data_IF_887059348651
#
_entry.id   IF_887059348651
#
_cell.length_a   1.000
_cell.length_b   1.000
_cell.length_c   1.000
_cell.angle_alpha   90.00
_cell.angle_beta   90.00
_cell.angle_gamma   90.00
#
_symmetry.space_group_name_H-M   'P 1'
#
loop_
_entity.id
_entity.type
_entity.pdbx_description
1 polymer ?
#
# COMPACT_ATOMS: atom_id res chain seq x y z
N UNK A 1 -10.79 40.30 2.57
CA UNK A 1 -10.65 39.77 3.66
C UNK A 1 -10.81 37.99 2.77
N UNK A 2 -9.93 37.13 2.79
CA UNK A 2 -9.83 36.12 2.77
C UNK A 2 -10.89 35.08 3.28
N UNK A 3 -12.11 34.98 3.06
CA UNK A 3 -12.81 34.18 3.74
C UNK A 3 -12.47 32.79 4.35
N UNK A 4 -12.48 32.04 5.39
CA UNK A 4 -11.95 31.03 5.58
C UNK A 4 -12.17 29.66 5.13
N UNK A 5 -11.51 29.22 4.74
CA UNK A 5 -12.48 27.93 4.43
C UNK A 5 -11.85 26.55 5.40
N UNK A 6 -12.96 25.84 6.19
CA UNK A 6 -13.04 25.58 6.71
C UNK A 6 -13.12 23.91 6.23
N UNK A 7 -12.50 22.99 5.78
CA UNK A 7 -13.20 22.13 5.04
C UNK A 7 -11.34 20.86 5.46
N UNK A 8 -11.82 19.66 5.69
CA UNK A 8 -11.07 18.21 6.27
C UNK A 8 -9.77 17.93 5.10
N UNK A 9 -8.78 18.08 5.16
CA UNK A 9 -7.65 17.08 4.07
C UNK A 9 -7.72 16.10 3.26
N UNK A 10 -9.35 15.40 2.91
CA UNK A 10 -9.82 14.71 2.09
C UNK A 10 -10.09 14.93 0.78
N UNK A 11 -9.31 15.82 0.44
CA UNK A 11 -9.43 16.19 -1.32
C UNK A 11 -8.28 16.27 -1.85
N UNK A 12 -8.10 16.23 -3.17
CA UNK A 12 -7.20 16.49 -4.31
C UNK A 12 -7.42 17.58 -5.09
N UNK A 13 -6.36 18.44 -5.18
CA UNK A 13 -6.43 18.82 -6.41
C UNK A 13 -6.59 18.82 -7.73
N UNK A 14 -7.05 18.97 -8.33
CA UNK A 14 -6.49 18.61 -10.33
C UNK A 14 -6.90 19.73 -11.15
N UNK A 15 -6.63 20.69 -10.29
CA UNK A 15 -6.68 22.00 -11.16
C UNK A 15 -5.47 22.51 -12.42
N UNK A 16 -5.53 22.64 -13.29
CA UNK A 16 -4.68 22.67 -14.71
C UNK A 16 -4.69 24.43 -15.03
N UNK A 17 -3.31 25.31 -14.57
CA UNK A 17 -3.29 26.75 -14.85
C UNK A 17 -2.73 26.50 -16.22
N UNK A 18 -2.30 25.93 -16.68
CA UNK A 18 -1.88 26.32 -18.29
C UNK A 18 -1.96 25.14 -19.41
N UNK A 19 -2.20 25.76 -20.76
CA UNK A 19 -2.82 24.84 -21.71
C UNK A 19 -4.49 24.61 -22.14
N UNK A 20 -4.80 24.02 -23.14
CA UNK A 20 -6.11 23.77 -23.42
C UNK A 20 -6.82 23.13 -22.49
N UNK A 21 -6.48 22.32 -21.81
CA UNK A 21 -7.25 21.53 -19.99
C UNK A 21 -7.34 22.70 -19.27
N UNK A 22 -6.15 23.81 -19.17
CA UNK A 22 -6.92 24.26 -18.29
C UNK A 22 -8.01 24.73 -17.47
N UNK A 23 -8.45 24.48 -16.21
CA UNK A 23 -9.37 24.73 -15.85
C UNK A 23 -9.49 24.27 -14.03
N UNK A 24 -10.55 24.04 -13.24
CA UNK A 24 -10.73 24.14 -12.24
C UNK A 24 -11.49 22.61 -11.66
N UNK A 25 -10.56 21.83 -10.84
CA UNK A 25 -11.33 20.69 -10.74
C UNK A 25 -10.49 20.18 -9.51
N UNK A 26 -11.60 19.42 -8.42
CA UNK A 26 -11.47 19.05 -7.05
C UNK A 26 -11.90 17.60 -6.76
N UNK A 27 -11.37 16.40 -6.49
CA UNK A 27 -11.67 15.22 -6.28
C UNK A 27 -12.18 15.65 -4.37
N UNK A 28 -13.25 15.24 -4.13
CA UNK A 28 -13.20 14.62 -2.81
C UNK A 28 -13.52 12.82 -2.19
N UNK A 29 -12.87 13.04 -0.96
CA UNK A 29 -12.88 11.13 -0.98
C UNK A 29 -13.24 10.85 0.48
N UNK A 30 -14.43 9.63 0.68
CA UNK A 30 -14.13 9.37 1.99
C UNK A 30 -13.41 8.82 2.88
N UNK A 31 -13.26 9.56 3.93
CA UNK A 31 -12.24 9.12 5.16
C UNK A 31 -12.09 7.64 5.65
N UNK A 32 -13.71 7.03 5.51
CA UNK A 32 -13.74 5.43 5.59
C UNK A 32 -13.65 4.35 4.79
N UNK A 33 -14.33 4.62 3.08
CA UNK A 33 -14.32 3.85 2.21
C UNK A 33 -13.47 4.08 0.75
N UNK A 34 -12.52 5.34 1.01
CA UNK A 34 -12.09 6.17 -0.23
C UNK A 34 -12.66 6.22 -0.89
N UNK A 35 -14.12 5.84 -1.19
CA UNK A 35 -14.72 5.96 -2.23
C UNK A 35 -14.77 8.11 -2.75
N UNK A 36 -14.95 8.13 -3.68
CA UNK A 36 -14.65 9.82 -4.58
C UNK A 36 -15.19 10.17 -4.93
N UNK A 37 -15.96 11.80 -5.09
CA UNK A 37 -16.63 12.56 -5.61
C UNK A 37 -16.02 13.91 -6.64
N UNK A 38 -16.11 13.70 -7.66
CA UNK A 38 -15.74 14.69 -8.20
C UNK A 38 -16.49 16.03 -8.46
N UNK A 39 -15.61 17.47 -8.27
CA UNK A 39 -16.53 18.31 -8.27
C UNK A 39 -16.90 18.72 -10.35
N UNK A 40 -17.62 19.02 -10.98
CA UNK A 40 -17.57 19.76 -11.97
C UNK A 40 -16.64 20.73 -12.61
N UNK A 41 -16.14 20.30 -13.73
CA UNK A 41 -14.78 20.82 -14.43
C UNK A 41 -15.47 22.47 -14.85
N UNK A 42 -14.46 23.41 -14.14
CA UNK A 42 -14.66 24.35 -14.49
C UNK A 42 -13.63 25.03 -14.82
N UNK A 43 -13.99 25.53 -16.48
CA UNK A 43 -12.45 26.03 -17.84
C UNK A 43 -11.95 26.98 -16.98
N UNK A 44 -10.95 27.23 -16.83
CA UNK A 44 -10.35 28.75 -16.39
C UNK A 44 -10.37 29.48 -18.02
N UNK A 45 -10.73 30.76 -18.16
CA UNK A 45 -10.15 31.66 -19.47
C UNK A 45 -9.41 32.46 -19.15
N UNK A 46 -8.82 32.65 -18.21
CA UNK A 46 -7.62 33.25 -18.09
C UNK A 46 -6.23 32.97 -18.94
N UNK A 47 -6.23 31.73 -18.65
CA UNK A 47 -4.84 31.03 -19.60
C UNK A 47 -5.38 30.36 -21.01
N UNK A 48 -6.66 30.54 -21.19
CA UNK A 48 -6.95 30.36 -22.53
C UNK A 48 -6.69 31.57 -23.95
N UNK A 49 -6.93 32.42 -22.53
CA UNK A 49 -6.52 33.84 -23.16
C UNK A 49 -4.91 34.04 -23.78
N UNK A 50 -4.13 33.71 -23.20
CA UNK A 50 -2.98 33.86 -23.68
C UNK A 50 -2.52 32.92 -25.24
N UNK A 51 -3.40 32.03 -25.41
CA UNK A 51 -3.02 31.32 -26.46
C UNK A 51 -3.54 31.90 -27.97
N UNK A 52 -4.06 32.89 -27.74
CA UNK A 52 -4.39 33.13 -28.98
C UNK A 52 -4.44 34.25 -29.66
N UNK A 53 -3.01 35.09 -28.91
CA UNK A 53 -2.63 36.65 -29.13
C UNK A 53 -1.07 35.95 -29.70
N UNK A 54 -0.81 34.97 -29.37
CA UNK A 54 0.40 34.36 -30.28
C UNK A 54 0.28 33.81 -31.49
N UNK A 55 -0.75 33.51 -32.01
CA UNK A 55 -1.36 32.82 -33.42
C UNK A 55 -1.66 33.93 -34.46
N UNK A 56 -1.45 35.05 -33.93
CA UNK A 56 -2.61 36.38 -35.12
C UNK A 56 -1.76 37.45 -35.34
N UNK A 57 -0.05 37.34 -35.59
CA UNK A 57 0.91 38.26 -35.91
C UNK A 57 1.65 38.12 -36.91
N UNK A 58 0.96 37.43 -38.06
CA UNK A 58 1.99 36.97 -39.15
C UNK A 58 1.53 37.13 -40.67
N UNK A 59 0.60 38.30 -40.93
CA UNK A 59 -0.49 38.53 -42.03
C UNK A 59 -0.53 40.17 -41.70
N UNK A 60 -0.03 40.65 -41.45
CA UNK A 60 0.13 42.47 -41.34
C UNK A 60 1.43 43.31 -41.63
N UNK A 61 2.39 42.70 -41.50
CA UNK A 61 3.84 43.38 -41.74
C UNK A 61 4.23 43.37 -42.21
N UNK A 62 3.55 44.23 -43.82
CA UNK A 62 4.13 44.77 -44.58
C UNK A 62 4.05 45.97 -44.86
N UNK A 63 4.11 47.13 -43.99
CA UNK A 63 4.18 48.18 -44.28
C UNK A 63 4.24 49.71 -43.16
N UNK A 64 4.63 48.94 -42.16
CA UNK A 64 4.90 50.31 -40.94
C UNK A 64 6.62 50.35 -40.24
N UNK A 65 7.30 51.22 -40.94
CA UNK A 65 9.17 50.58 -40.34
C UNK A 65 9.27 50.71 -39.11
N UNK A 66 10.48 49.91 -39.04
CA UNK A 66 11.26 49.98 -38.14
C UNK A 66 11.41 51.34 -37.17
N UNK A 67 10.60 50.49 -35.83
CA UNK A 67 10.81 51.15 -34.73
C UNK A 67 10.70 49.98 -33.51
N UNK A 68 11.75 50.06 -32.12
CA UNK A 68 11.95 48.94 -31.50
C UNK A 68 11.75 47.58 -31.66
N UNK A 69 13.17 47.34 -31.37
CA UNK A 69 13.59 45.92 -30.69
C UNK A 69 13.41 45.81 -29.39
N UNK A 70 12.25 44.64 -28.66
CA UNK A 70 12.37 44.48 -27.54
C UNK A 70 11.00 44.83 -26.74
N UNK A 71 9.86 43.88 -26.69
CA UNK A 71 8.93 43.71 -25.84
C UNK A 71 7.79 42.63 -26.48
N UNK A 72 8.39 41.37 -25.63
CA UNK A 72 7.28 40.67 -25.31
C UNK A 72 7.71 39.58 -24.25
N UNK A 73 8.44 39.92 -23.08
CA UNK A 73 8.53 38.90 -21.60
C UNK A 73 7.69 39.90 -20.53
N UNK A 74 6.87 40.60 -20.99
CA UNK A 74 5.57 40.73 -20.16
C UNK A 74 4.47 40.51 -20.29
N UNK A 75 3.88 39.68 -20.92
CA UNK A 75 2.58 39.10 -20.96
C UNK A 75 2.42 37.77 -20.20
N UNK A 76 3.21 37.36 -20.07
CA UNK A 76 3.33 35.53 -18.88
C UNK A 76 2.97 36.28 -17.55
N UNK A 77 3.47 37.63 -17.19
CA UNK A 77 3.37 38.00 -16.12
C UNK A 77 1.95 38.69 -15.22
N UNK A 78 1.20 38.81 -16.37
CA UNK A 78 -0.08 38.90 -16.00
C UNK A 78 -1.68 37.82 -15.77
N UNK A 79 -1.33 36.87 -16.76
CA UNK A 79 -2.17 35.69 -17.08
C UNK A 79 -2.42 34.78 -15.28
N UNK A 80 -1.12 35.07 -14.74
CA UNK A 80 -1.54 34.36 -13.40
C UNK A 80 -1.93 35.14 -12.21
N UNK A 81 -1.98 36.37 -12.48
CA UNK A 81 -2.51 37.51 -11.33
C UNK A 81 -3.92 37.58 -10.76
N UNK A 82 -4.99 36.19 -11.57
CA UNK A 82 -5.95 35.68 -11.11
C UNK A 82 -6.23 34.53 -10.50
N UNK A 83 -5.45 33.49 -11.11
CA UNK A 83 -5.69 32.37 -10.92
C UNK A 83 -5.83 32.05 -9.02
N UNK A 84 -5.04 32.08 -8.90
CA UNK A 84 -5.49 31.75 -7.12
C UNK A 84 -6.77 32.30 -6.44
N UNK A 85 -7.13 33.32 -6.83
CA UNK A 85 -8.51 33.85 -6.33
C UNK A 85 -9.93 33.22 -7.27
N UNK A 86 -9.19 33.02 -8.32
CA UNK A 86 -10.40 31.96 -9.12
C UNK A 86 -10.36 30.94 -8.33
N UNK A 87 -9.13 30.13 -8.28
CA UNK A 87 -8.96 28.76 -8.03
C UNK A 87 -9.38 28.87 -6.10
N UNK A 88 -9.88 29.52 -5.72
CA UNK A 88 -10.09 29.74 -3.93
C UNK A 88 -11.79 30.12 -4.39
N UNK A 89 -12.54 30.89 -5.56
CA UNK A 89 -13.83 30.98 -5.41
C UNK A 89 -14.36 29.50 -6.04
N UNK A 90 -13.92 28.88 -7.35
CA UNK A 90 -13.70 27.29 -7.75
C UNK A 90 -14.03 26.31 -6.84
N UNK A 91 -12.91 26.51 -5.50
CA UNK A 91 -12.95 25.24 -4.40
C UNK A 91 -14.24 25.76 -3.47
N UNK A 92 -14.54 26.98 -3.27
CA UNK A 92 -15.53 27.20 -2.61
C UNK A 92 -17.25 26.28 -3.46
N UNK A 93 -17.13 26.91 -4.12
CA UNK A 93 -18.41 26.09 -5.10
C UNK A 93 -18.31 24.56 -4.93
N UNK A 94 -16.75 24.02 -5.22
CA UNK A 94 -16.95 22.74 -5.12
C UNK A 94 -16.95 22.11 -3.59
N UNK A 95 -16.89 22.80 -2.51
CA UNK A 95 -17.39 22.42 -1.16
C UNK A 95 -18.27 22.77 -1.05
N UNK A 96 -19.13 23.51 -1.26
CA UNK A 96 -20.75 23.86 -1.15
C UNK A 96 -21.54 22.37 -1.96
N UNK A 97 -20.97 22.05 -3.33
CA UNK A 97 -21.36 20.89 -3.92
C UNK A 97 -21.36 19.60 -2.81
N UNK A 98 -19.83 19.22 -2.22
CA UNK A 98 -19.63 18.42 -1.55
C UNK A 98 -20.09 18.21 -0.49
N UNK A 99 -20.67 18.75 -0.18
CA UNK A 99 -21.58 19.02 1.33
C UNK A 99 -23.08 18.00 1.56
N UNK A 100 -22.68 18.04 0.12
CA UNK A 100 -24.69 17.43 -0.37
C UNK A 100 -24.02 15.74 -0.19
N UNK A 101 -22.94 15.72 -0.59
CA UNK A 101 -22.05 13.86 -0.95
C UNK A 101 -22.09 13.46 0.57
N UNK A 102 -21.71 14.40 1.27
CA UNK A 102 -20.54 13.65 2.62
C UNK A 102 -21.14 14.36 3.91
N UNK A 103 -21.08 13.40 4.45
CA UNK A 103 -21.75 13.45 6.33
C UNK A 103 -20.72 14.06 7.10
N UNK A 104 -20.69 15.11 7.54
CA UNK A 104 -19.49 14.77 8.41
C UNK A 104 -19.64 14.71 10.39
N UNK A 105 -18.92 13.45 10.66
CA UNK A 105 -19.00 13.04 11.76
C UNK A 105 -19.34 14.15 12.64
N UNK A 106 -20.37 14.10 13.74
CA UNK A 106 -20.02 14.90 15.22
C UNK A 106 -18.65 14.40 16.20
N UNK A 107 -18.86 13.27 15.87
CA UNK A 107 -17.55 12.73 16.74
C UNK A 107 -16.25 12.50 16.81
N UNK A 108 -15.95 12.12 15.23
CA UNK A 108 -14.49 12.19 14.74
C UNK A 108 -14.33 13.07 14.20
N UNK A 109 -14.93 14.10 13.10
CA UNK A 109 -15.11 15.62 12.65
C UNK A 109 -14.56 14.95 11.36
N UNK A 110 -14.45 13.62 10.91
CA UNK A 110 -14.57 12.93 9.49
C UNK A 110 -15.61 13.24 8.32
N UNK A 111 -15.46 13.36 7.31
CA UNK A 111 -16.48 13.36 5.94
C UNK A 111 -16.63 12.42 5.74
N UNK A 112 -17.76 11.22 5.47
CA UNK A 112 -18.26 9.98 5.14
C UNK A 112 -18.95 9.87 3.78
N UNK A 113 -19.11 9.22 2.93
CA UNK A 113 -20.04 9.09 2.00
C UNK A 113 -21.22 8.64 2.75
N UNK A 114 -22.77 8.83 2.30
CA UNK A 114 -24.13 8.24 2.71
C UNK A 114 -23.86 6.72 2.85
N UNK A 115 -23.41 5.59 2.20
CA UNK A 115 -23.10 4.23 2.35
C UNK A 115 -22.18 3.84 3.87
N UNK A 116 -21.45 5.21 4.53
CA UNK A 116 -20.17 5.20 5.77
C UNK A 116 -21.04 5.80 6.51
N UNK A 117 -21.92 6.05 6.42
CA UNK A 117 -22.59 6.76 7.64
C UNK A 117 -24.27 6.54 8.08
N UNK A 118 -23.93 6.04 9.50
CA UNK A 118 -25.28 5.69 10.23
C UNK A 118 -26.36 6.50 10.14
N UNK A 119 -26.91 6.34 9.31
CA UNK A 119 -28.25 6.97 9.97
C UNK A 119 -28.98 7.07 11.10
N UNK A 120 -29.31 6.33 11.38
CA UNK A 120 -30.08 5.90 12.38
C UNK A 120 -29.26 6.57 14.03
N UNK A 121 -28.03 6.34 13.79
CA UNK A 121 -27.28 7.29 14.95
C UNK A 121 -26.73 8.96 14.64
N UNK A 122 -26.80 8.88 13.69
CA UNK A 122 -26.08 10.51 12.79
C UNK A 122 -25.02 10.77 12.98
N UNK A 123 -23.97 9.26 12.96
CA UNK A 123 -22.91 9.44 13.01
C UNK A 123 -21.77 8.16 12.27
N UNK A 124 -20.75 8.65 12.00
CA UNK A 124 -19.98 7.43 11.45
C UNK A 124 -20.16 5.84 11.30
N UNK A 125 -19.80 5.15 10.66
CA UNK A 125 -19.97 4.21 10.75
C UNK A 125 -18.71 2.72 11.27
N UNK A 126 -17.66 3.85 11.06
CA UNK A 126 -16.17 3.92 11.99
C UNK A 126 -16.57 4.23 13.78
N UNK A 127 -17.26 5.15 14.23
CA UNK A 127 -17.32 5.64 15.49
C UNK A 127 -19.10 4.69 16.14
N UNK A 128 -19.54 4.62 15.23
CA UNK A 128 -21.06 3.60 15.79
C UNK A 128 -21.07 2.49 14.59
N UNK A 129 -20.48 1.43 14.58
CA UNK A 129 -20.41 0.36 13.27
C UNK A 129 -22.12 -0.05 13.24
N UNK A 130 -22.00 -0.73 12.45
CA UNK A 130 -23.60 -1.82 12.51
C UNK A 130 -23.32 -2.86 13.58
N UNK A 131 -24.19 -3.08 14.41
CA UNK A 131 -24.27 -4.15 15.63
C UNK A 131 -24.25 -5.44 15.43
N UNK A 132 -24.70 -5.70 14.05
CA UNK A 132 -25.03 -7.20 13.37
C UNK A 132 -23.71 -7.50 12.65
N UNK A 133 -23.29 -6.82 12.03
CA UNK A 133 -21.74 -6.89 11.27
C UNK A 133 -21.12 -7.20 12.13
N UNK A 134 -20.45 -5.95 13.72
CA UNK A 134 -19.77 -6.41 14.51
C UNK A 134 -20.22 -7.68 15.30
N UNK A 135 -21.09 -8.32 15.39
CA UNK A 135 -21.52 -9.05 16.16
C UNK A 135 -21.40 -10.86 15.27
N UNK A 136 -20.78 -10.56 13.85
CA UNK A 136 -20.65 -12.04 12.96
C UNK A 136 -19.35 -11.71 12.88
N UNK A 137 -18.53 -10.11 12.77
CA UNK A 137 -16.89 -10.46 12.72
C UNK A 137 -16.80 -10.55 14.28
N UNK A 138 -16.61 -10.28 15.46
CA UNK A 138 -16.76 -10.87 16.24
C UNK A 138 -16.55 -12.36 16.85
N UNK A 139 -17.85 -12.89 16.20
CA UNK A 139 -18.16 -14.14 16.26
C UNK A 139 -16.96 -15.46 15.22
N UNK A 140 -16.68 -14.64 13.90
CA UNK A 140 -15.34 -14.95 13.01
C UNK A 140 -14.55 -14.93 13.63
N UNK A 141 -13.99 -13.77 14.55
CA UNK A 141 -12.54 -13.76 15.06
C UNK A 141 -12.27 -14.81 15.89
N UNK A 142 -13.18 -15.16 17.12
CA UNK A 142 -13.58 -15.52 18.08
C UNK A 142 -12.92 -17.19 17.74
N UNK A 143 -13.73 -17.87 16.24
CA UNK A 143 -13.56 -18.92 15.74
C UNK A 143 -12.20 -18.76 14.98
N UNK A 144 -11.28 -18.31 14.38
CA UNK A 144 -10.25 -17.71 14.14
C UNK A 144 -9.42 -17.81 14.86
N UNK A 145 -9.42 -17.59 16.17
CA UNK A 145 -8.49 -17.48 17.52
C UNK A 145 -8.63 -19.13 17.96
N UNK A 146 -9.35 -19.64 18.21
CA UNK A 146 -9.89 -21.19 18.16
C UNK A 146 -8.85 -22.14 17.92
N UNK A 147 -9.07 -21.65 16.11
CA UNK A 147 -8.73 -22.45 15.00
C UNK A 147 -6.97 -22.40 14.65
N UNK A 148 -6.58 -21.13 15.31
CA UNK A 148 -4.93 -20.75 15.25
C UNK A 148 -4.63 -21.73 16.80
N UNK A 149 -5.27 -21.74 17.48
CA UNK A 149 -4.50 -21.85 18.71
C UNK A 149 -4.65 -23.44 18.45
N UNK A 150 -5.69 -24.33 18.13
CA UNK A 150 -5.90 -25.92 17.81
C UNK A 150 -4.99 -26.19 16.68
N UNK A 151 -4.62 -25.20 15.69
CA UNK A 151 -3.48 -25.50 14.72
C UNK A 151 -2.18 -25.65 15.34
N UNK A 152 -1.75 -24.51 16.20
CA UNK A 152 -0.77 -24.50 16.70
C UNK A 152 -0.34 -25.71 18.00
N UNK A 153 -1.38 -26.46 18.57
CA UNK A 153 -1.04 -27.20 19.62
C UNK A 153 -0.93 -28.83 18.72
N UNK A 154 -1.61 -28.84 17.78
CA UNK A 154 -1.18 -30.35 16.78
C UNK A 154 -0.23 -30.14 16.02
N UNK A 155 0.56 -28.71 15.68
CA UNK A 155 1.90 -28.35 15.14
C UNK A 155 2.78 -29.42 16.61
N UNK A 156 2.51 -28.49 17.89
CA UNK A 156 3.71 -29.64 19.15
C UNK A 156 3.37 -31.01 19.01
N UNK A 157 2.27 -30.81 19.08
CA UNK A 157 2.17 -32.40 19.04
C UNK A 157 2.89 -33.59 18.21
N UNK A 158 2.63 -32.78 16.91
CA UNK A 158 3.66 -33.42 15.69
C UNK A 158 4.99 -33.25 16.23
N UNK A 159 5.67 -32.46 16.67
CA UNK A 159 6.87 -32.33 16.69
C UNK A 159 7.46 -32.97 17.97
N UNK A 160 6.41 -34.08 18.63
CA UNK A 160 7.20 -34.57 19.58
C UNK A 160 7.43 -36.30 19.21
N UNK A 161 6.67 -36.45 17.97
CA UNK A 161 7.02 -37.22 16.96
C UNK A 161 8.60 -37.10 16.13
N UNK A 162 8.91 -35.53 16.12
CA UNK A 162 10.42 -35.30 15.27
C UNK A 162 10.72 -35.35 16.44
N UNK A 163 12.12 -36.92 16.07
CA UNK A 163 13.34 -36.80 17.17
C UNK A 163 14.50 -35.68 16.63
N UNK A 164 14.48 -34.85 17.66
CA UNK A 164 15.08 -33.63 17.83
C UNK A 164 16.73 -33.77 18.34
N UNK A 165 16.87 -34.92 18.74
CA UNK A 165 18.69 -35.11 19.11
C UNK A 165 18.91 -36.43 17.93
N UNK A 166 18.32 -36.68 16.96
CA UNK A 166 18.85 -37.68 15.98
C UNK A 166 19.95 -36.60 15.35
N UNK A 167 21.08 -36.80 15.18
CA UNK A 167 21.76 -36.82 14.02
C UNK A 167 21.56 -36.56 12.21
N UNK A 168 21.59 -35.70 11.63
CA UNK A 168 20.93 -35.28 10.55
C UNK A 168 22.00 -34.98 9.58
N UNK A 169 22.64 -35.53 8.17
CA UNK A 169 23.32 -35.04 7.55
C UNK A 169 22.55 -34.37 6.64
N UNK A 170 22.03 -33.11 6.43
CA UNK A 170 21.29 -32.78 5.66
C UNK A 170 22.07 -32.57 3.75
N UNK A 171 22.97 -32.78 3.77
CA UNK A 171 23.89 -32.70 2.12
C UNK A 171 24.82 -33.99 2.43
N UNK A 172 24.60 -34.84 1.20
CA UNK A 172 24.97 -35.78 1.28
C UNK A 172 26.57 -35.17 0.83
N UNK A 173 27.78 -35.81 1.95
CA UNK A 173 28.97 -35.59 1.38
C UNK A 173 29.80 -36.56 0.18
N UNK A 174 28.86 -37.36 -0.27
CA UNK A 174 29.36 -38.49 -1.65
C UNK A 174 28.61 -38.06 -3.45
N UNK A 175 27.51 -37.00 -3.04
CA UNK A 175 26.72 -36.72 -4.34
C UNK A 175 26.46 -35.42 -3.97
N UNK A 176 26.79 -34.63 -3.13
CA UNK A 176 25.84 -33.19 -2.72
C UNK A 176 24.53 -32.66 -2.53
N UNK A 177 23.50 -34.11 -2.90
CA UNK A 177 21.86 -34.16 -2.88
C UNK A 177 21.78 -33.69 -1.91
N UNK A 178 20.83 -32.69 -1.48
CA UNK A 178 19.75 -32.48 -0.12
C UNK A 178 19.22 -33.80 0.07
N UNK A 179 19.26 -33.86 1.76
CA UNK A 179 18.92 -35.37 1.98
C UNK A 179 17.69 -34.78 2.91
N UNK A 180 17.16 -33.95 3.37
CA UNK A 180 16.18 -33.50 4.31
C UNK A 180 16.86 -34.57 5.49
N UNK A 181 17.42 -34.67 5.80
CA UNK A 181 17.43 -35.97 7.08
C UNK A 181 17.67 -36.83 7.22
N UNK A 182 17.49 -37.83 6.11
CA UNK A 182 17.08 -39.19 5.75
C UNK A 182 18.53 -40.00 5.80
N UNK A 183 18.01 -41.24 6.48
CA UNK A 183 19.04 -42.16 6.65
C UNK A 183 19.99 -42.31 5.53
N UNK A 184 19.44 -41.94 4.90
CA UNK A 184 20.22 -42.78 3.34
C UNK A 184 19.88 -41.69 2.72
N UNK A 185 20.68 -41.37 1.39
CA UNK A 185 20.91 -40.58 0.93
C UNK A 185 19.64 -40.59 -0.72
N UNK A 186 18.57 -40.16 -0.74
CA UNK A 186 17.67 -40.19 -1.53
C UNK A 186 18.43 -40.59 -3.10
N UNK A 187 19.35 -39.59 -3.73
CA UNK A 187 19.80 -39.56 -4.90
C UNK A 187 21.40 -40.97 -5.07
N UNK A 188 21.80 -41.02 -4.07
CA UNK A 188 23.29 -41.58 -4.74
C UNK A 188 23.07 -43.24 -3.26
N UNK A 189 21.85 -43.38 -3.06
CA UNK A 189 21.81 -44.37 -1.76
C UNK A 189 23.04 -44.26 -0.45
N UNK A 190 23.89 -43.69 -0.13
CA UNK A 190 25.03 -43.57 0.50
C UNK A 190 24.25 -43.19 2.16
N UNK A 191 24.52 -44.08 3.00
CA UNK A 191 24.33 -44.02 4.38
C UNK A 191 24.55 -42.60 4.90
N UNK A 192 23.81 -42.35 5.45
CA UNK A 192 23.99 -40.63 5.92
C UNK A 192 23.73 -41.07 7.45
N UNK A 193 24.82 -40.21 8.02
CA UNK A 193 24.29 -40.33 9.67
C UNK A 193 24.18 -41.30 10.84
N UNK A 194 24.88 -42.51 11.16
CA UNK A 194 24.67 -43.16 11.89
C UNK A 194 26.27 -43.40 12.68
N UNK A 195 26.16 -43.43 13.82
CA UNK A 195 27.47 -43.93 15.11
C UNK A 195 27.62 -45.45 14.18
N UNK A 196 29.13 -45.35 13.96
CA UNK A 196 29.51 -46.62 14.08
C UNK A 196 29.74 -47.22 15.00
N UNK A 197 29.09 -48.84 15.50
CA UNK A 197 29.75 -49.19 16.78
C UNK A 197 30.39 -50.67 16.59
N UNK A 198 30.89 -50.76 17.69
CA UNK A 198 32.00 -52.16 17.49
C UNK A 198 31.65 -53.17 17.62
N UNK A 199 32.52 -53.87 16.40
CA UNK A 199 31.18 -55.33 15.81
C UNK A 199 32.11 -56.47 17.04
N UNK A 200 33.02 -56.13 17.87
CA UNK A 200 33.27 -56.91 19.47
C UNK A 200 32.84 -56.70 20.66
N UNK A 201 33.06 -55.32 21.35
CA UNK A 201 32.32 -54.71 22.19
C UNK A 201 30.89 -54.03 22.39
N UNK A 202 30.28 -53.58 21.00
CA UNK A 202 29.45 -53.57 20.89
C UNK A 202 29.16 -51.14 21.39
N UNK A 203 30.56 -51.55 21.21
CA UNK A 203 30.39 -49.64 21.83
C UNK A 203 30.87 -48.84 20.72
N UNK A 204 30.53 -47.38 21.44
CA UNK A 204 29.72 -45.78 19.98
C UNK A 204 31.44 -45.63 19.52
N UNK A 205 31.53 -46.06 18.42
CA UNK A 205 32.75 -45.59 17.79
C UNK A 205 32.75 -43.90 17.48
N UNK A 206 33.61 -43.15 17.61
CA UNK A 206 33.57 -41.75 17.15
C UNK A 206 33.91 -41.92 15.95
N UNK A 207 33.71 -40.78 15.09
CA UNK A 207 33.50 -40.93 13.59
C UNK A 207 35.10 -41.00 13.07
N UNK A 208 35.32 -41.83 12.29
CA UNK A 208 36.53 -42.09 11.98
C UNK A 208 37.77 -42.36 12.99
N UNK A 209 37.03 -43.09 13.99
CA UNK A 209 38.05 -44.05 14.91
C UNK A 209 38.77 -45.35 14.37
N UNK A 210 40.01 -45.63 14.16
CA UNK A 210 40.42 -46.80 13.77
C UNK A 210 40.84 -47.76 14.37
N UNK A 211 40.75 -47.81 16.09
CA UNK A 211 40.64 -49.10 16.97
C UNK A 211 39.25 -48.36 17.86
N UNK A 212 38.69 -49.19 18.32
CA UNK A 212 38.09 -49.19 19.69
C UNK A 212 38.20 -48.55 20.79
N UNK A 213 38.27 -47.11 21.36
CA UNK A 213 38.59 -46.98 22.73
C UNK A 213 37.80 -47.72 23.91
N UNK A 214 37.56 -48.44 23.83
CA UNK A 214 36.57 -49.12 25.01
C UNK A 214 37.81 -50.67 25.23
N UNK A 215 37.89 -51.48 23.56
CA UNK A 215 38.23 -52.80 23.69
C UNK A 215 39.55 -52.94 23.05
N UNK A 216 40.03 -52.11 22.39
CA UNK A 216 41.45 -52.11 21.41
C UNK A 216 41.15 -52.61 19.93
N UNK A 217 40.04 -53.67 19.66
CA UNK A 217 39.92 -54.22 18.60
C UNK A 217 39.37 -52.73 17.45
N UNK A 218 40.12 -53.35 16.58
CA UNK A 218 40.18 -52.49 15.38
C UNK A 218 38.74 -52.56 14.20
N UNK A 219 38.57 -50.87 13.89
CA UNK A 219 37.17 -50.99 13.15
C UNK A 219 37.25 -51.56 12.12
#
# INVERSE_FOLDING_TARGET
>A
MTAEIYFSNNYRDLCEEQGTGAGFQFEFSCNRCNDTWRSPFEAYTGARMASWVGKGVNAAWGMLGRAGSGMSTAADGLAGAGYGHARDAAFRRAIATAQGHFNRCPRCTHYVCNRCWNAGQGICLTCAPDTAAEAVAAQQRGLNDMVAERAYTAGQNSAQQFAVNTPRQLVCPQCRAETHGSAFCPSCGHRLAQQDTCGSCNSQLPAGAAFCPDCGTRR
#
